data_IF_204686475295
#
_entry.id   IF_204686475295
#
_cell.length_a   1.000
_cell.length_b   1.000
_cell.length_c   1.000
_cell.angle_alpha   90.00
_cell.angle_beta   90.00
_cell.angle_gamma   90.00
#
_symmetry.space_group_name_H-M   'P 1'
#
loop_
_entity.id
_entity.type
_entity.pdbx_description
1 polymer ?
#
# COMPACT_ATOMS: atom_id res chain seq x y z
N UNK A 1 -12.74 -8.44 14.02
CA UNK A 1 -11.78 -7.95 14.83
C UNK A 1 -10.67 -7.51 13.63
N UNK A 2 -10.20 -6.37 14.39
CA UNK A 2 -9.51 -5.26 13.75
C UNK A 2 -7.71 -6.24 13.57
N UNK A 3 -7.17 -5.84 13.07
CA UNK A 3 -5.65 -6.44 12.90
C UNK A 3 -4.74 -5.64 11.90
N UNK A 4 -3.22 -6.21 12.03
CA UNK A 4 -2.90 -5.66 11.12
C UNK A 4 -2.78 -6.73 9.58
N UNK A 5 -2.51 -6.10 8.07
CA UNK A 5 -2.72 -7.11 7.28
C UNK A 5 -0.79 -6.75 6.49
N UNK A 6 -0.05 -7.58 5.76
CA UNK A 6 0.51 -6.91 4.72
C UNK A 6 0.15 -7.15 3.47
N UNK A 7 0.02 -5.97 2.47
CA UNK A 7 -0.10 -5.81 1.46
C UNK A 7 0.66 -5.92 0.51
N UNK A 8 0.75 -6.78 -0.27
CA UNK A 8 2.24 -6.92 -1.33
C UNK A 8 1.31 -5.98 -2.70
N UNK A 9 2.39 -5.49 -3.52
CA UNK A 9 1.72 -4.68 -4.67
C UNK A 9 2.50 -4.90 -5.37
N UNK A 10 2.53 -5.14 -6.46
CA UNK A 10 3.25 -5.04 -8.08
C UNK A 10 2.93 -3.92 -8.95
N UNK A 11 3.63 -4.05 -9.90
CA UNK A 11 3.70 -3.40 -11.26
C UNK A 11 1.72 -3.59 -11.57
N UNK A 12 1.18 -2.78 -12.17
CA UNK A 12 0.02 -3.29 -12.80
C UNK A 12 0.09 -3.23 -14.72
N UNK A 13 -1.03 -3.33 -15.00
CA UNK A 13 -0.93 -3.14 -16.20
C UNK A 13 -0.61 -1.89 -17.45
N UNK A 14 -0.66 -0.73 -16.65
CA UNK A 14 -0.47 0.53 -17.31
C UNK A 14 0.56 1.22 -16.76
N UNK A 15 1.31 0.30 -15.89
CA UNK A 15 3.14 1.18 -15.30
C UNK A 15 3.97 0.97 -16.55
N UNK A 16 4.79 2.56 -16.91
CA UNK A 16 5.21 2.57 -17.76
C UNK A 16 6.84 2.48 -17.89
N UNK A 17 7.36 1.25 -18.23
CA UNK A 17 8.73 0.67 -17.68
C UNK A 17 9.57 2.03 -18.21
N UNK A 18 9.38 2.97 -18.94
CA UNK A 18 10.86 4.13 -19.27
C UNK A 18 10.42 4.80 -18.58
N UNK A 19 9.63 4.92 -17.26
CA UNK A 19 9.43 5.75 -16.35
C UNK A 19 10.38 5.39 -14.91
N UNK A 20 10.46 5.86 -14.44
CA UNK A 20 10.37 5.40 -12.82
C UNK A 20 9.20 6.00 -11.49
N UNK A 21 9.43 5.34 -10.52
CA UNK A 21 7.78 4.86 -10.13
C UNK A 21 7.37 6.49 -9.61
N UNK A 22 7.95 7.52 -9.81
CA UNK A 22 7.73 9.08 -9.09
C UNK A 22 7.32 9.52 -10.58
N UNK A 23 7.61 8.73 -11.96
CA UNK A 23 7.45 9.65 -12.90
C UNK A 23 6.15 8.94 -13.95
N UNK A 24 5.69 7.84 -12.97
CA UNK A 24 4.40 7.35 -13.58
C UNK A 24 3.43 8.27 -13.80
N UNK A 25 2.08 8.26 -14.33
CA UNK A 25 0.93 8.66 -14.19
C UNK A 25 0.12 8.93 -13.41
N UNK A 26 -0.18 10.19 -12.56
CA UNK A 26 -0.99 10.56 -11.41
C UNK A 26 -0.22 10.24 -10.15
N UNK A 27 1.16 10.29 -10.30
CA UNK A 27 1.90 10.24 -8.86
C UNK A 27 1.26 11.29 -7.95
N UNK A 28 1.38 12.38 -7.96
CA UNK A 28 1.20 13.30 -7.29
C UNK A 28 -0.22 12.89 -6.33
N UNK A 29 -1.41 12.35 -6.85
CA UNK A 29 -2.71 11.97 -6.76
C UNK A 29 -2.62 10.23 -5.78
N UNK A 30 -1.65 9.98 -6.23
CA UNK A 30 -1.53 8.54 -5.46
C UNK A 30 -0.65 8.80 -4.39
N UNK A 31 0.23 9.50 -4.29
CA UNK A 31 0.76 10.12 -3.15
C UNK A 31 0.15 10.52 -1.86
N UNK A 32 -0.53 11.95 -2.45
CA UNK A 32 -1.68 12.27 -2.04
C UNK A 32 -2.55 11.29 -0.61
N UNK A 33 -3.08 10.30 -1.98
CA UNK A 33 -3.98 9.31 -1.17
C UNK A 33 -3.62 8.27 -0.46
N UNK A 34 -2.00 7.77 -0.46
CA UNK A 34 -1.88 7.22 0.33
C UNK A 34 -0.97 8.13 1.77
N UNK A 35 -0.80 9.07 1.83
CA UNK A 35 -0.22 9.82 3.10
C UNK A 35 -1.76 10.32 3.79
N UNK A 36 -2.71 10.63 3.50
CA UNK A 36 -3.96 10.08 4.01
C UNK A 36 -4.26 9.53 4.72
N UNK A 37 -4.48 8.25 3.71
CA UNK A 37 -4.12 6.70 4.74
C UNK A 37 -3.24 6.77 6.22
N UNK A 38 -2.37 6.78 5.78
CA UNK A 38 -0.66 7.17 6.75
C UNK A 38 -1.27 7.87 8.09
N UNK A 39 -1.89 9.10 7.82
CA UNK A 39 -2.56 10.18 8.68
C UNK A 39 -3.50 9.66 9.53
N UNK A 40 -4.57 8.91 8.91
CA UNK A 40 -5.80 8.12 9.43
C UNK A 40 -5.12 7.37 10.54
N UNK A 41 -3.56 6.31 10.60
CA UNK A 41 -3.62 5.11 10.85
C UNK A 41 -3.66 3.99 10.19
N UNK A 42 -4.17 4.19 9.03
CA UNK A 42 -4.78 2.80 8.88
C UNK A 42 -3.63 2.11 7.39
N UNK A 43 -2.54 2.93 7.48
CA UNK A 43 -1.53 2.76 6.23
C UNK A 43 -0.04 2.80 7.31
N UNK A 44 0.60 2.47 8.44
CA UNK A 44 1.14 3.13 9.52
C UNK A 44 2.46 3.02 8.89
N UNK A 45 3.10 2.23 7.90
CA UNK A 45 4.37 1.95 7.22
C UNK A 45 4.43 1.33 5.75
N UNK A 46 4.93 1.58 5.12
CA UNK A 46 5.40 1.01 3.16
C UNK A 46 5.73 1.49 2.73
N UNK A 47 6.23 1.23 1.25
CA UNK A 47 6.89 1.52 0.65
C UNK A 47 7.80 0.45 -0.03
N UNK A 48 8.63 0.88 -1.51
CA UNK A 48 9.09 0.28 -2.10
C UNK A 48 9.79 -0.86 -1.87
N UNK A 49 10.07 -1.92 -1.99
CA UNK A 49 11.11 -3.22 -2.02
C UNK A 49 11.78 -3.45 -2.74
N UNK A 50 13.28 -3.66 -2.43
CA UNK A 50 14.40 -3.53 -3.05
C UNK A 50 14.83 -2.30 -3.90
N UNK A 51 14.99 -2.34 -5.10
CA UNK A 51 15.07 -0.89 -5.92
C UNK A 51 13.49 0.11 -5.61
N UNK A 52 13.49 1.40 -5.83
CA UNK A 52 12.62 2.19 -6.13
C UNK A 52 11.53 2.29 -7.06
N UNK A 53 12.32 2.27 -8.05
CA UNK A 53 11.40 1.38 -9.09
C UNK A 53 11.27 0.62 -9.49
N UNK A 54 11.34 -0.74 -8.98
CA UNK A 54 11.73 -2.13 -9.00
C UNK A 54 10.15 -2.63 -8.92
N UNK A 55 9.69 -4.16 -9.21
CA UNK A 55 8.26 -4.34 -9.15
C UNK A 55 7.31 -4.42 -7.94
N UNK A 56 8.19 -4.51 -7.14
CA UNK A 56 7.64 -4.44 -5.85
C UNK A 56 7.03 -3.22 -4.85
N UNK A 57 5.73 -3.21 -4.06
CA UNK A 57 6.01 -2.81 -2.91
C UNK A 57 5.50 -2.99 -1.55
N UNK A 58 5.64 -2.83 -0.58
CA UNK A 58 4.93 -4.12 0.84
C UNK A 58 4.31 -2.65 1.45
N UNK A 59 3.15 -2.85 1.96
CA UNK A 59 2.51 -2.14 3.29
C UNK A 59 2.00 -2.88 4.01
N UNK A 60 2.02 -2.16 5.40
CA UNK A 60 1.39 -2.69 6.59
C UNK A 60 0.17 -1.68 6.83
N UNK A 61 -1.27 -2.44 6.91
CA UNK A 61 -2.69 -1.95 6.74
C UNK A 61 -3.30 -2.49 8.08
N UNK A 62 -3.99 -1.20 8.67
CA UNK A 62 -4.82 -2.01 9.77
C UNK A 62 -6.22 -2.18 9.43
N UNK A 63 -7.01 -3.02 9.31
CA UNK A 63 -8.12 -3.11 8.84
C UNK A 63 -9.36 -4.28 9.66
N UNK A 64 -10.37 -4.43 9.78
CA UNK A 64 -11.22 -5.48 10.28
C UNK A 64 -11.08 -6.65 9.58
N UNK A 65 -11.17 -6.93 8.65
CA UNK A 65 -10.59 -8.10 7.63
C UNK A 65 -9.58 -8.17 6.13
N UNK A 66 -9.63 -9.45 5.48
CA UNK A 66 -9.38 -8.84 4.25
C UNK A 66 -9.53 -8.16 3.36
N UNK A 67 -11.19 -8.26 3.28
CA UNK A 67 -11.50 -7.82 1.99
C UNK A 67 -11.32 -6.02 2.70
N UNK A 68 -12.08 -5.70 3.61
CA UNK A 68 -11.62 -4.14 4.43
C UNK A 68 -10.38 -3.83 3.98
N UNK A 69 -9.14 -4.34 3.72
CA UNK A 69 -7.93 -3.96 3.98
C UNK A 69 -7.88 -3.82 2.13
N UNK A 70 -8.34 -4.66 1.48
CA UNK A 70 -8.08 -4.47 0.23
C UNK A 70 -9.12 -3.32 -0.33
N UNK A 71 -10.44 -3.11 0.54
CA UNK A 71 -10.89 -2.03 -0.06
C UNK A 71 -10.65 -0.94 0.10
N UNK A 72 -9.77 -0.92 1.43
CA UNK A 72 -8.89 0.72 1.23
C UNK A 72 -7.96 1.11 0.38
N UNK A 73 -7.91 0.72 -0.74
CA UNK A 73 -7.07 0.76 -1.84
C UNK A 73 -8.10 1.08 -3.31
N UNK A 74 -9.40 1.03 -2.97
CA UNK A 74 -10.32 1.35 -3.97
C UNK A 74 -10.18 2.45 -4.62
N UNK A 75 -10.20 3.69 -4.07
CA UNK A 75 -10.29 4.76 -4.41
C UNK A 75 -8.57 5.63 -4.93
N UNK A 76 -7.48 4.77 -4.59
CA UNK A 76 -6.21 5.16 -5.32
C UNK A 76 -6.05 5.07 -6.96
N UNK A 77 -6.02 6.21 -7.11
CA UNK A 77 -5.91 6.37 -9.00
C UNK A 77 -5.17 5.70 -9.17
N UNK A 78 -3.98 4.58 -8.85
CA UNK A 78 -3.19 3.54 -9.73
C UNK A 78 -3.87 2.44 -9.36
N UNK A 79 -4.38 1.97 -8.51
CA UNK A 79 -5.16 0.80 -8.23
C UNK A 79 -5.56 0.09 -9.76
N UNK A 80 -5.38 -1.20 -10.22
CA UNK A 80 -5.50 -1.71 -11.17
C UNK A 80 -4.84 -1.21 -12.32
N UNK A 81 -3.85 -0.04 -12.25
CA UNK A 81 -3.98 0.48 -13.40
C UNK A 81 -1.87 0.40 -13.40
N UNK A 82 -1.35 1.52 -12.84
CA UNK A 82 0.05 1.66 -12.22
C UNK A 82 0.37 0.59 -11.29
N UNK A 83 -0.09 0.19 -10.61
CA UNK A 83 -0.19 -0.90 -9.62
C UNK A 83 -1.20 -2.18 -9.76
N UNK A 84 -0.81 -3.44 -9.08
CA UNK A 84 -2.50 -3.75 -8.82
C UNK A 84 -1.81 -4.59 -7.12
N UNK A 85 -2.65 -4.78 -6.49
CA UNK A 85 -2.52 -5.96 -4.84
C UNK A 85 -2.40 -7.42 -5.89
N UNK A 86 -1.19 -8.02 -4.86
CA UNK A 86 -0.79 -8.87 -5.56
C UNK A 86 -1.01 -10.27 -4.56
N UNK A 87 -1.40 -9.56 -3.02
CA UNK A 87 -1.49 -10.53 -1.97
C UNK A 87 -2.19 -9.56 -0.67
N UNK A 88 -2.36 -10.11 0.03
CA UNK A 88 -3.28 -9.70 1.30
C UNK A 88 -3.15 -10.37 2.31
N UNK A 89 -2.32 -10.46 3.45
CA UNK A 89 -2.00 -11.60 4.32
C UNK A 89 -2.19 -10.97 5.87
N UNK A 90 -2.73 -11.56 6.60
CA UNK A 90 -2.80 -11.51 8.29
C UNK A 90 -1.65 -11.30 8.39
N UNK A 91 -1.28 -10.25 9.54
CA UNK A 91 0.10 -10.15 9.64
C UNK A 91 0.00 -10.15 11.36
N UNK A 92 0.74 -10.93 12.20
CA UNK A 92 0.69 -10.82 13.68
C UNK A 92 1.52 -10.05 14.21
N UNK A 93 2.05 -8.86 14.41
CA UNK A 93 3.06 -8.58 14.81
C UNK A 93 3.47 -8.38 16.46
N UNK A 94 4.52 -9.21 16.48
CA UNK A 94 4.91 -9.54 18.02
C UNK A 94 6.19 -8.60 18.50
N UNK A 95 6.65 -7.89 17.46
CA UNK A 95 7.66 -6.84 17.41
C UNK A 95 7.57 -6.01 16.86
N UNK A 96 7.20 -4.63 18.17
CA UNK A 96 7.36 -3.18 17.53
C UNK A 96 5.81 -2.67 17.07
N UNK A 97 4.88 -3.49 17.81
CA UNK A 97 3.21 -3.30 17.28
C UNK A 97 3.02 -1.67 18.45
N UNK A 98 3.38 -1.79 19.45
CA UNK A 98 3.04 -0.57 20.39
C UNK A 98 3.98 0.35 19.41
N UNK A 99 4.29 0.69 18.75
CA UNK A 99 4.87 1.69 18.30
C UNK A 99 4.58 2.46 16.96
N UNK A 100 3.29 1.76 16.52
CA UNK A 100 2.27 1.79 15.21
C UNK A 100 1.40 3.23 16.04
N UNK A 101 0.84 3.68 15.46
CA UNK A 101 0.10 4.63 15.61
C UNK A 101 -0.91 3.73 15.81
N UNK A 102 -2.37 4.09 16.41
CA UNK A 102 -3.64 3.36 16.66
C UNK A 102 -4.56 4.30 16.08
N UNK A 103 -4.91 3.81 14.99
CA UNK A 103 -6.05 4.80 13.60
C UNK A 103 -7.50 4.97 14.40
#
# INVERSE_FOLDING_TARGET
MAGYFLVRQARGPAWDASRGRRDQSGWDQHAAFTDRLSEEGKIPLGGPVGEIDGQHAMLVVYAANEDEARALFADDPWMDRILSIESVEPWTLWIGADRLPAP
#
